data_IF_795735714378
#
_entry.id   IF_795735714378
#
_cell.length_a   1.000
_cell.length_b   1.000
_cell.length_c   1.000
_cell.angle_alpha   90.00
_cell.angle_beta   90.00
_cell.angle_gamma   90.00
#
_symmetry.space_group_name_H-M   'P 1'
#
loop_
_entity.id
_entity.type
_entity.pdbx_description
1 polymer ?
#
# COMPACT_ATOMS: atom_id res chain seq x y z
N UNK A 1 -2.27 -23.30 26.72
CA UNK A 1 -1.52 -23.53 25.48
C UNK A 1 -0.69 -24.79 25.55
N UNK A 2 0.68 -24.59 26.57
CA UNK A 2 1.73 -25.35 26.63
C UNK A 2 1.22 -26.71 27.81
N UNK A 3 -0.05 -26.57 28.32
CA UNK A 3 -0.17 -27.41 29.36
C UNK A 3 -1.16 -28.33 28.80
N UNK A 4 -1.88 -28.06 27.60
CA UNK A 4 -2.86 -29.15 26.96
C UNK A 4 -1.84 -29.67 26.13
N UNK A 5 -1.06 -29.68 25.26
CA UNK A 5 0.13 -29.83 24.37
C UNK A 5 0.67 -31.07 25.68
N UNK A 6 1.14 -31.09 27.36
CA UNK A 6 1.61 -31.81 27.38
C UNK A 6 0.80 -33.16 27.89
N UNK A 7 -0.59 -32.52 28.05
CA UNK A 7 -1.82 -33.59 28.36
C UNK A 7 -1.91 -34.43 27.76
N UNK A 8 -1.99 -33.94 26.02
CA UNK A 8 -1.45 -34.76 24.93
C UNK A 8 -0.67 -36.04 24.60
N UNK A 9 0.55 -34.96 24.43
CA UNK A 9 1.54 -36.37 24.80
C UNK A 9 1.80 -37.04 25.25
N UNK A 10 0.79 -37.47 26.93
CA UNK A 10 0.96 -38.28 28.37
C UNK A 10 -0.22 -38.45 28.72
N UNK A 11 -1.07 -39.04 28.06
CA UNK A 11 -2.09 -39.57 28.88
C UNK A 11 -2.25 -40.38 30.18
N UNK A 12 -2.82 -40.23 31.13
CA UNK A 12 -4.10 -39.31 31.39
C UNK A 12 -3.79 -38.33 32.23
N UNK A 13 -4.73 -37.20 32.18
CA UNK A 13 -6.28 -37.58 31.91
C UNK A 13 -6.65 -36.72 30.67
N UNK A 14 -7.06 -37.52 29.34
CA UNK A 14 -7.60 -36.07 28.08
C UNK A 14 -8.33 -35.89 28.08
N UNK A 15 -8.18 -34.31 27.10
CA UNK A 15 -8.61 -33.19 27.04
C UNK A 15 -10.38 -33.77 26.27
N UNK A 16 -11.31 -33.97 26.73
CA UNK A 16 -12.71 -34.40 26.51
C UNK A 16 -13.46 -33.27 26.33
N UNK A 17 -14.17 -32.54 25.79
CA UNK A 17 -15.47 -31.75 26.38
C UNK A 17 -15.96 -32.01 27.34
N UNK A 18 -16.71 -31.37 28.44
CA UNK A 18 -17.56 -31.12 29.26
C UNK A 18 -19.18 -31.31 28.09
N UNK A 19 -19.62 -32.37 28.20
CA UNK A 19 -21.41 -32.29 27.71
C UNK A 19 -22.12 -32.79 28.62
N UNK A 20 -23.12 -32.03 28.52
CA UNK A 20 -24.50 -32.06 29.70
C UNK A 20 -25.47 -33.03 29.22
N UNK A 21 -26.32 -33.39 30.02
CA UNK A 21 -27.23 -34.34 29.49
C UNK A 21 -28.55 -33.73 28.15
N UNK A 22 -28.47 -32.29 28.74
CA UNK A 22 -29.72 -31.23 28.52
C UNK A 22 -29.17 -31.04 27.11
N UNK A 23 -27.96 -31.24 26.47
CA UNK A 23 -27.25 -30.62 25.16
C UNK A 23 -27.65 -31.08 24.12
N UNK A 24 -28.24 -31.96 23.93
CA UNK A 24 -28.44 -33.47 22.61
C UNK A 24 -29.30 -34.71 23.26
N UNK A 25 -29.90 -35.21 22.33
CA UNK A 25 -30.28 -36.62 22.62
C UNK A 25 -29.40 -37.03 22.92
N UNK A 26 -29.89 -38.49 23.84
CA UNK A 26 -29.30 -39.05 25.29
C UNK A 26 -28.98 -40.35 23.79
N UNK A 27 -29.07 -40.56 22.99
CA UNK A 27 -28.80 -41.81 22.08
C UNK A 27 -27.37 -40.77 21.16
N UNK A 28 -27.15 -39.60 20.90
CA UNK A 28 -25.86 -38.82 20.16
C UNK A 28 -25.29 -38.64 21.40
N UNK A 29 -25.39 -38.33 22.82
CA UNK A 29 -24.33 -38.35 23.91
C UNK A 29 -23.44 -39.67 24.17
N UNK A 30 -24.19 -40.65 23.94
CA UNK A 30 -23.69 -42.38 23.97
C UNK A 30 -23.12 -42.44 23.04
N UNK A 31 -23.23 -42.55 21.68
CA UNK A 31 -22.43 -42.38 20.51
C UNK A 31 -21.03 -41.71 20.08
N UNK A 32 -21.02 -40.25 21.28
CA UNK A 32 -20.26 -39.66 20.90
C UNK A 32 -19.55 -40.20 22.25
N UNK A 33 -19.52 -40.65 23.11
CA UNK A 33 -18.85 -41.23 24.29
C UNK A 33 -18.35 -43.22 23.68
N UNK A 34 -19.16 -43.42 23.25
CA UNK A 34 -18.42 -44.60 22.47
C UNK A 34 -17.37 -43.91 21.45
N UNK A 35 -17.61 -43.09 20.71
CA UNK A 35 -16.52 -42.47 19.80
C UNK A 35 -14.75 -42.41 20.81
N UNK A 36 -15.63 -41.88 22.04
CA UNK A 36 -14.55 -41.13 22.93
C UNK A 36 -13.33 -42.38 23.37
N UNK A 37 -14.05 -43.84 22.98
CA UNK A 37 -13.18 -44.85 24.15
C UNK A 37 -11.52 -44.87 24.05
N UNK A 38 -10.77 -45.12 24.83
CA UNK A 38 -9.11 -44.74 25.58
C UNK A 38 -8.88 -46.23 24.11
N UNK A 39 -9.51 -47.14 24.06
CA UNK A 39 -9.01 -47.83 23.34
C UNK A 39 -9.53 -48.27 21.83
N UNK A 40 -8.68 -48.16 21.12
CA UNK A 40 -9.23 -47.78 19.59
C UNK A 40 -10.23 -48.71 19.02
N UNK A 41 -9.80 -50.57 18.95
CA UNK A 41 -10.18 -51.19 19.03
C UNK A 41 -12.16 -50.99 19.16
N UNK A 42 -12.53 -50.22 20.52
CA UNK A 42 -13.96 -49.92 21.09
C UNK A 42 -14.05 -49.28 20.13
N UNK A 43 -13.98 -48.25 19.73
CA UNK A 43 -14.19 -47.07 18.70
C UNK A 43 -15.19 -47.74 17.73
N UNK A 44 -16.13 -47.12 17.06
CA UNK A 44 -16.86 -47.85 16.24
C UNK A 44 -16.56 -47.35 15.17
N UNK A 45 -16.68 -48.11 14.12
CA UNK A 45 -16.19 -47.70 12.52
C UNK A 45 -17.06 -46.26 12.30
N UNK A 46 -16.06 -45.72 11.32
CA UNK A 46 -17.15 -44.22 10.74
C UNK A 46 -18.77 -44.85 10.39
N UNK A 47 -18.93 -46.43 9.45
CA UNK A 47 -19.98 -46.62 8.86
C UNK A 47 -20.70 -47.30 9.86
N UNK A 48 -20.33 -47.48 10.88
CA UNK A 48 -21.17 -47.97 12.40
C UNK A 48 -21.79 -46.80 12.80
N UNK A 49 -20.84 -45.63 13.22
CA UNK A 49 -21.56 -44.60 13.70
C UNK A 49 -22.68 -43.98 12.91
N UNK A 50 -22.64 -43.79 11.33
CA UNK A 50 -23.04 -43.66 10.67
C UNK A 50 -24.31 -44.12 10.72
N UNK A 51 -24.55 -45.38 10.62
CA UNK A 51 -25.59 -46.06 10.72
C UNK A 51 -26.98 -46.08 12.06
N UNK A 52 -25.69 -46.07 13.21
CA UNK A 52 -26.38 -45.68 14.37
C UNK A 52 -27.53 -44.48 14.57
N UNK A 53 -26.58 -43.47 14.15
CA UNK A 53 -27.03 -42.23 14.07
C UNK A 53 -27.93 -41.61 12.56
N UNK A 54 -28.13 -42.71 11.56
CA UNK A 54 -29.28 -42.47 11.15
C UNK A 54 -30.28 -43.22 11.71
N UNK A 55 -30.44 -44.66 12.50
CA UNK A 55 -31.41 -44.98 13.23
C UNK A 55 -32.17 -43.90 14.01
N UNK A 56 -30.96 -43.04 15.11
CA UNK A 56 -31.49 -42.08 16.07
C UNK A 56 -32.55 -41.26 15.07
N UNK A 57 -31.95 -40.75 13.77
CA UNK A 57 -32.81 -39.98 12.97
C UNK A 57 -33.98 -40.09 11.85
N UNK A 58 -34.50 -41.22 12.52
CA UNK A 58 -35.72 -42.16 11.85
C UNK A 58 -36.58 -41.84 10.54
N UNK A 59 -35.14 -41.80 9.91
CA UNK A 59 -35.24 -41.35 8.15
C UNK A 59 -35.51 -40.31 7.98
N UNK A 60 -34.73 -39.32 8.48
CA UNK A 60 -35.03 -37.90 8.01
C UNK A 60 -33.42 -37.87 6.62
N UNK A 61 -33.43 -39.17 6.80
CA UNK A 61 -32.57 -38.72 5.93
C UNK A 61 -31.08 -38.15 4.65
N UNK A 62 -32.17 -37.01 4.17
CA UNK A 62 -31.91 -36.08 3.50
C UNK A 62 -31.68 -34.57 3.79
N UNK A 63 -32.82 -34.02 4.73
CA UNK A 63 -33.15 -32.78 4.59
C UNK A 63 -31.97 -32.15 5.38
N UNK A 64 -31.11 -33.26 6.82
CA UNK A 64 -30.62 -32.10 7.55
C UNK A 64 -29.11 -32.07 6.99
N UNK A 65 -28.85 -33.09 6.40
CA UNK A 65 -27.24 -33.13 5.81
C UNK A 65 -27.42 -32.14 4.48
N UNK A 66 -28.47 -32.21 3.97
CA UNK A 66 -28.27 -31.21 2.57
C UNK A 66 -28.16 -29.83 3.07
N UNK A 67 -28.99 -29.54 3.98
CA UNK A 67 -29.43 -28.32 4.66
C UNK A 67 -27.82 -27.65 5.22
N UNK A 68 -27.29 -28.80 5.73
CA UNK A 68 -25.58 -28.25 6.30
C UNK A 68 -24.71 -28.21 5.41
N UNK A 69 -24.85 -28.91 4.48
CA UNK A 69 -23.68 -29.27 3.19
C UNK A 69 -24.36 -27.84 2.15
N UNK A 70 -25.40 -27.69 1.68
CA UNK A 70 -26.39 -26.16 1.75
C UNK A 70 -25.69 -25.14 2.31
N UNK A 71 -25.64 -24.87 3.88
CA UNK A 71 -25.28 -23.76 4.36
C UNK A 71 -23.42 -23.73 4.49
N UNK A 72 -22.86 -25.00 4.45
CA UNK A 72 -21.30 -24.79 4.04
C UNK A 72 -21.06 -24.46 2.57
N UNK A 73 -21.74 -25.02 1.93
CA UNK A 73 -21.45 -24.21 0.17
C UNK A 73 -21.85 -22.59 0.19
N UNK A 74 -22.85 -22.33 1.00
CA UNK A 74 -23.49 -21.02 0.82
C UNK A 74 -22.22 -20.09 1.48
N UNK A 75 -21.79 -20.96 2.84
CA UNK A 75 -20.58 -20.04 3.94
C UNK A 75 -19.13 -19.77 2.73
N UNK A 76 -19.00 -21.03 2.04
CA UNK A 76 -18.08 -20.67 1.63
C UNK A 76 -18.26 -20.37 0.20
N UNK A 77 -19.17 -20.35 -0.41
CA UNK A 77 -18.81 -19.03 -1.45
C UNK A 77 -19.11 -17.88 -1.40
N UNK A 78 -19.45 -17.26 -0.28
CA UNK A 78 -19.58 -15.86 -0.07
C UNK A 78 -18.39 -15.69 0.74
N UNK A 79 -17.44 -16.21 1.63
CA UNK A 79 -16.41 -16.32 2.10
C UNK A 79 -15.43 -15.81 1.08
N UNK A 80 -15.41 -16.98 -0.38
CA UNK A 80 -14.88 -16.35 -1.46
C UNK A 80 -14.80 -15.41 -2.24
N UNK A 81 -16.51 -14.88 -2.54
CA UNK A 81 -16.87 -13.47 -2.86
C UNK A 81 -16.14 -12.46 -2.13
N UNK A 82 -15.89 -12.65 -0.68
CA UNK A 82 -15.78 -11.29 0.04
C UNK A 82 -14.56 -11.41 0.34
N UNK A 83 -13.62 -12.65 0.30
CA UNK A 83 -12.04 -12.51 0.24
C UNK A 83 -11.66 -12.00 -1.33
N UNK A 84 -12.83 -12.22 -2.67
CA UNK A 84 -12.45 -11.89 -3.87
C UNK A 84 -11.80 -9.64 -3.36
N UNK A 85 -13.30 -9.76 -2.87
CA UNK A 85 -13.45 -8.15 -2.93
C UNK A 85 -12.89 -7.39 -2.71
N UNK A 86 -12.03 -8.24 -0.66
CA UNK A 86 -11.26 -7.41 -0.27
C UNK A 86 -9.95 -7.20 -0.57
N UNK A 87 -9.37 -8.84 -1.89
CA UNK A 87 -8.34 -8.59 -2.22
C UNK A 87 -8.44 -7.88 -3.22
N UNK A 88 -9.79 -7.39 -4.13
CA UNK A 88 -9.59 -6.10 -5.40
C UNK A 88 -9.02 -4.89 -4.39
N UNK A 89 -10.01 -4.26 -3.03
CA UNK A 89 -9.60 -3.53 -2.36
C UNK A 89 -8.78 -3.29 -2.06
N UNK A 90 -8.05 -4.18 -1.27
CA UNK A 90 -6.26 -4.35 -0.97
C UNK A 90 -5.75 -4.08 -2.37
N UNK A 91 -5.64 -4.08 -3.25
CA UNK A 91 -4.57 -4.30 -4.74
C UNK A 91 -5.12 -2.95 -4.76
N UNK A 92 -6.21 -2.39 -5.28
CA UNK A 92 -6.39 -1.02 -5.80
C UNK A 92 -5.63 0.38 -4.75
N UNK A 93 -5.70 0.00 -3.42
CA UNK A 93 -5.29 0.65 -2.44
C UNK A 93 -3.46 0.65 -2.29
N UNK A 94 -3.15 -0.53 -2.42
CA UNK A 94 -1.66 -0.76 -2.50
C UNK A 94 -1.07 -0.04 -4.07
N UNK A 95 -1.32 0.24 -4.97
CA UNK A 95 -1.26 0.54 -6.80
C UNK A 95 -1.30 2.10 -5.90
N UNK A 96 -2.76 2.91 -5.30
CA UNK A 96 -2.48 4.08 -4.68
C UNK A 96 -1.36 4.22 -4.35
N UNK A 97 -0.94 4.24 -2.92
CA UNK A 97 0.02 3.90 -2.24
C UNK A 97 1.78 3.79 -2.90
N UNK A 98 1.82 3.17 -3.80
CA UNK A 98 2.80 2.88 -4.62
C UNK A 98 2.96 3.71 -5.31
N UNK A 99 1.99 4.79 -6.16
CA UNK A 99 1.78 5.77 -6.76
C UNK A 99 2.37 6.87 -6.50
N UNK A 100 2.02 7.09 -4.84
CA UNK A 100 2.18 8.40 -4.34
C UNK A 100 3.55 7.93 -3.70
N UNK A 101 3.99 7.11 -3.71
CA UNK A 101 5.32 6.63 -3.29
C UNK A 101 6.79 7.25 -3.70
N UNK A 102 6.25 6.82 -5.19
CA UNK A 102 6.99 7.23 -6.65
C UNK A 102 6.89 8.71 -7.16
N UNK A 103 6.47 9.34 -6.29
CA UNK A 103 5.82 10.42 -6.71
C UNK A 103 6.69 11.32 -5.65
N UNK A 104 6.95 11.12 -4.68
CA UNK A 104 7.73 11.67 -3.87
C UNK A 104 9.23 11.28 -3.78
N UNK A 105 9.38 9.82 -4.44
CA UNK A 105 10.88 9.64 -3.79
C UNK A 105 11.46 8.55 -4.91
N UNK A 106 12.44 9.26 -5.92
CA UNK A 106 13.05 8.44 -6.88
C UNK A 106 12.58 6.65 -6.83
N UNK A 107 12.15 5.85 -7.99
CA UNK A 107 11.52 4.58 -7.97
C UNK A 107 12.52 3.66 -7.43
N UNK A 108 13.91 3.38 -7.09
CA UNK A 108 15.17 2.87 -6.67
C UNK A 108 15.04 3.09 -4.64
N UNK A 109 14.61 4.22 -4.71
CA UNK A 109 14.78 4.65 -3.10
C UNK A 109 13.30 3.99 -2.68
N UNK A 110 12.25 3.96 -3.15
CA UNK A 110 10.75 4.37 -2.70
C UNK A 110 10.69 2.20 -2.79
N UNK A 111 11.47 1.59 -3.45
CA UNK A 111 11.66 0.28 -3.36
C UNK A 111 12.11 -0.80 -2.43
N UNK A 112 13.14 0.23 -2.11
CA UNK A 112 13.96 -0.14 -1.37
C UNK A 112 13.62 0.24 0.20
N UNK A 113 12.48 1.05 0.35
CA UNK A 113 12.05 1.21 1.60
C UNK A 113 10.84 0.16 1.86
N UNK A 114 10.11 0.45 0.69
CA UNK A 114 9.15 -0.83 0.47
C UNK A 114 9.28 -2.23 0.94
N UNK A 115 10.79 -2.98 0.82
CA UNK A 115 11.55 -3.87 1.31
C UNK A 115 12.05 -4.11 3.09
N UNK A 116 11.73 -2.75 3.38
CA UNK A 116 12.19 -2.53 4.89
C UNK A 116 13.97 -2.13 4.74
N UNK A 117 14.43 -2.18 3.80
CA UNK A 117 15.93 -2.21 3.21
C UNK A 117 16.24 -1.12 3.29
N UNK A 118 17.34 -0.76 4.60
CA UNK A 118 17.97 0.74 4.93
C UNK A 118 18.70 1.28 3.75
N UNK A 119 18.53 2.42 3.23
CA UNK A 119 18.82 3.32 1.75
C UNK A 119 20.06 3.95 2.18
N UNK A 120 21.49 3.74 1.85
CA UNK A 120 22.79 4.27 2.09
C UNK A 120 22.74 5.53 1.59
N UNK A 121 23.25 6.18 1.75
CA UNK A 121 23.84 7.37 1.08
C UNK A 121 24.72 6.63 -0.75
N UNK A 122 24.71 7.42 -1.23
CA UNK A 122 25.09 7.24 -2.76
C UNK A 122 25.44 8.51 -3.08
N UNK A 123 26.54 8.39 -3.63
CA UNK A 123 27.97 9.57 -4.12
C UNK A 123 27.75 9.36 -5.38
N UNK A 124 27.62 10.54 -6.30
CA UNK A 124 27.51 10.86 -8.02
C UNK A 124 28.55 11.59 -8.22
N UNK A 125 29.09 11.01 -9.11
CA UNK A 125 30.33 12.13 -9.67
C UNK A 125 30.22 13.01 -10.77
N UNK A 126 28.86 12.66 -11.57
CA UNK A 126 29.01 13.61 -12.77
C UNK A 126 27.30 13.90 -12.83
N UNK A 127 26.90 14.84 -11.63
CA UNK A 127 26.36 15.77 -11.61
C UNK A 127 25.93 17.40 -12.35
N UNK A 128 24.31 17.53 -12.70
CA UNK A 128 24.48 18.79 -12.76
C UNK A 128 23.25 19.54 -11.68
N UNK A 129 23.40 20.66 -10.99
CA UNK A 129 22.26 21.32 -10.09
C UNK A 129 21.73 22.40 -10.75
N UNK A 130 20.63 22.31 -11.28
CA UNK A 130 19.78 23.94 -11.19
C UNK A 130 19.47 24.32 -10.06
N UNK A 131 19.42 25.44 -9.78
CA UNK A 131 18.80 26.66 -8.80
C UNK A 131 17.99 27.76 -9.28
N UNK A 132 17.03 27.83 -9.07
CA UNK A 132 16.39 29.33 -8.90
C UNK A 132 15.41 29.82 -7.81
N UNK A 133 15.70 31.30 -8.33
CA UNK A 133 15.19 32.16 -7.27
C UNK A 133 13.89 33.21 -7.85
N UNK A 134 12.75 33.44 -7.60
CA UNK A 134 12.13 34.77 -8.07
C UNK A 134 12.89 36.40 -7.69
N UNK A 135 13.07 36.85 -8.85
CA UNK A 135 13.71 38.67 -8.46
C UNK A 135 12.49 39.10 -7.84
N UNK A 136 12.95 39.61 -6.76
CA UNK A 136 12.09 40.94 -5.70
C UNK A 136 11.28 39.77 -4.89
N UNK A 137 11.15 38.86 -4.82
CA UNK A 137 9.56 37.84 -4.03
C UNK A 137 9.49 38.35 -2.83
N UNK A 138 10.51 38.88 -1.80
CA UNK A 138 10.08 39.66 -1.16
C UNK A 138 9.67 40.78 -1.10
N UNK A 139 9.44 41.50 -1.93
CA UNK A 139 9.07 42.69 -2.17
C UNK A 139 7.56 42.63 -2.61
N UNK A 140 7.69 41.63 -3.84
CA UNK A 140 6.31 40.51 -4.29
C UNK A 140 5.39 40.74 -3.15
N UNK A 141 5.33 39.31 -2.31
CA UNK A 141 4.95 39.02 -0.91
C UNK A 141 4.53 39.86 0.17
N UNK A 142 5.04 41.17 0.02
CA UNK A 142 4.63 42.03 1.15
C UNK A 142 3.55 43.15 0.51
N UNK A 143 3.42 42.88 -0.75
CA UNK A 143 2.18 43.59 -1.41
C UNK A 143 1.30 42.87 -2.13
N UNK A 144 1.54 41.69 -1.58
CA UNK A 144 -0.29 40.97 -2.14
C UNK A 144 -0.05 39.99 -0.55
N UNK A 145 -1.53 39.52 -0.86
CA UNK A 145 -2.48 39.24 0.30
C UNK A 145 -1.62 37.40 -0.21
N UNK A 146 -1.83 37.13 1.23
CA UNK A 146 -1.03 35.60 1.28
C UNK A 146 -1.68 34.22 0.51
N UNK A 147 -2.84 34.45 0.19
CA UNK A 147 -3.44 33.69 -0.66
C UNK A 147 -3.27 33.88 -2.00
N UNK A 148 -3.10 35.02 -2.12
CA UNK A 148 -2.26 35.75 -3.64
C UNK A 148 -0.70 35.02 -4.06
N UNK A 149 -0.14 35.11 -2.80
CA UNK A 149 1.53 34.46 -2.93
C UNK A 149 1.18 32.89 -3.35
N UNK A 150 0.36 32.13 -3.00
CA UNK A 150 -0.16 30.98 -2.93
C UNK A 150 -0.27 30.35 -3.92
N UNK A 151 -1.11 31.35 -4.70
CA UNK A 151 -1.91 31.53 -6.21
C UNK A 151 -0.50 31.59 -7.25
N UNK A 152 0.63 32.35 -7.19
CA UNK A 152 1.37 32.53 -7.44
C UNK A 152 2.33 31.97 -7.47
N UNK A 153 2.97 31.02 -6.70
CA UNK A 153 3.90 30.47 -6.35
C UNK A 153 3.28 28.58 -6.74
N UNK A 154 1.83 28.64 -6.78
CA UNK A 154 1.50 27.36 -7.39
C UNK A 154 1.39 27.38 -9.02
N UNK A 155 1.00 28.81 -9.47
CA UNK A 155 1.32 28.65 -10.99
C UNK A 155 2.46 28.48 -11.92
N UNK A 156 3.28 29.42 -10.71
CA UNK A 156 4.68 29.05 -11.44
C UNK A 156 5.22 27.79 -11.82
N UNK A 157 5.56 27.34 -10.33
CA UNK A 157 6.01 25.86 -9.97
C UNK A 157 5.06 24.69 -10.81
N UNK A 158 3.33 25.10 -11.28
CA UNK A 158 2.75 23.71 -11.93
C UNK A 158 3.78 24.22 -13.69
N UNK A 159 3.88 25.70 -13.96
CA UNK A 159 4.28 25.41 -15.15
C UNK A 159 5.52 24.80 -15.21
N UNK A 160 6.26 25.19 -14.23
CA UNK A 160 8.14 23.74 -14.36
C UNK A 160 7.96 22.63 -14.14
N UNK A 161 6.79 22.20 -13.52
CA UNK A 161 6.70 20.73 -13.45
C UNK A 161 6.35 19.87 -14.86
N UNK A 162 5.17 21.17 -15.60
CA UNK A 162 5.21 20.41 -17.03
C UNK A 162 6.28 20.76 -17.60
N UNK A 163 7.30 21.45 -17.63
CA UNK A 163 8.45 21.67 -18.84
C UNK A 163 9.39 20.70 -17.97
N UNK A 164 9.65 20.19 -16.87
CA UNK A 164 10.52 19.39 -15.99
C UNK A 164 10.34 18.05 -16.41
N UNK A 165 8.64 17.87 -16.86
CA UNK A 165 8.09 16.53 -17.16
C UNK A 165 8.68 15.59 -18.31
N UNK A 166 9.44 16.77 -19.21
CA UNK A 166 10.18 16.34 -20.82
C UNK A 166 11.26 16.43 -20.75
N UNK A 167 11.92 16.42 -19.75
CA UNK A 167 13.94 16.63 -19.75
C UNK A 167 14.23 15.29 -18.20
N UNK A 168 14.95 14.63 -18.77
CA UNK A 168 16.28 13.78 -18.01
C UNK A 168 15.96 14.74 -16.84
N UNK A 169 15.49 14.70 -15.70
CA UNK A 169 15.88 15.46 -14.59
C UNK A 169 15.25 14.87 -13.35
N UNK A 170 15.64 15.39 -12.24
CA UNK A 170 14.58 14.53 -10.70
C UNK A 170 14.52 16.49 -10.15
N UNK A 171 13.35 16.48 -9.91
CA UNK A 171 13.22 17.44 -8.84
C UNK A 171 13.60 17.78 -7.14
N UNK A 172 14.37 18.56 -6.64
CA UNK A 172 14.74 18.11 -5.54
C UNK A 172 13.88 19.12 -4.85
N UNK A 173 13.37 18.22 -3.62
CA UNK A 173 12.22 19.28 -2.49
C UNK A 173 13.61 20.23 -1.69
N UNK A 174 12.95 21.38 -1.39
CA UNK A 174 13.31 22.35 -1.29
C UNK A 174 12.54 23.24 -0.32
N UNK A 175 13.13 24.49 0.30
CA UNK A 175 12.52 24.66 1.40
C UNK A 175 12.35 26.42 0.97
N UNK A 176 11.03 26.90 0.55
CA UNK A 176 10.42 28.11 0.48
C UNK A 176 10.48 28.51 -1.16
N UNK A 177 10.82 30.06 -1.85
CA UNK A 177 10.84 30.24 -3.15
C UNK A 177 12.16 29.66 -3.74
N UNK A 178 12.73 28.97 -3.77
CA UNK A 178 13.81 28.23 -4.68
C UNK A 178 12.81 27.00 -5.24
N UNK A 179 13.62 26.76 -6.50
CA UNK A 179 13.00 25.97 -7.09
C UNK A 179 14.54 25.06 -7.50
N UNK A 180 14.98 23.73 -7.01
CA UNK A 180 16.03 22.96 -7.22
C UNK A 180 15.52 21.74 -8.13
N UNK A 181 16.48 21.25 -9.53
CA UNK A 181 16.44 19.98 -10.30
C UNK A 181 17.76 19.59 -10.20
N UNK A 182 17.96 18.37 -10.26
CA UNK A 182 18.99 17.70 -10.66
C UNK A 182 19.00 17.05 -11.81
N UNK A 183 19.92 16.63 -12.91
CA UNK A 183 20.53 15.54 -13.79
C UNK A 183 21.60 14.76 -13.72
N UNK A 184 21.55 13.60 -13.81
CA UNK A 184 22.55 12.76 -13.51
C UNK A 184 22.00 12.04 -11.68
N UNK A 185 21.14 11.99 -11.34
CA UNK A 185 20.92 11.52 -10.10
C UNK A 185 18.94 11.20 -10.42
N UNK A 186 18.35 10.51 -9.66
CA UNK A 186 19.01 9.65 -9.12
C UNK A 186 19.47 8.11 -10.29
N UNK A 187 19.56 8.02 -11.42
CA UNK A 187 19.84 7.31 -12.31
C UNK A 187 20.80 8.34 -13.15
N UNK A 188 22.20 8.09 -13.34
CA UNK A 188 23.40 8.61 -13.66
C UNK A 188 22.73 8.29 -15.16
N UNK A 189 23.50 9.49 -16.10
CA UNK A 189 22.89 9.97 -17.44
C UNK A 189 24.33 9.80 -18.30
N UNK A 190 25.54 9.95 -17.81
CA UNK A 190 26.66 10.28 -18.06
C UNK A 190 27.23 11.40 -18.53
N UNK A 191 27.67 12.06 -19.52
CA UNK A 191 27.83 13.05 -19.96
C UNK A 191 26.54 13.97 -20.21
N UNK A 192 25.21 13.38 -20.14
CA UNK A 192 23.88 14.24 -20.64
C UNK A 192 23.56 14.91 -19.27
N UNK A 193 23.87 14.74 -18.34
CA UNK A 193 23.12 16.01 -17.31
C UNK A 193 23.36 17.22 -17.27
N UNK A 194 24.49 17.83 -17.64
CA UNK A 194 24.24 19.27 -18.12
C UNK A 194 23.97 19.86 -19.16
N UNK A 195 23.92 18.59 -19.90
CA UNK A 195 23.12 19.38 -21.51
C UNK A 195 21.54 19.31 -21.16
N UNK A 196 21.12 18.45 -20.18
CA UNK A 196 19.28 18.27 -20.46
C UNK A 196 19.55 19.72 -19.14
N UNK A 197 20.28 20.02 -18.32
CA UNK A 197 19.81 21.35 -17.38
C UNK A 197 19.77 22.10 -18.05
N UNK A 198 20.62 22.34 -18.89
CA UNK A 198 20.98 23.49 -20.13
C UNK A 198 19.58 24.03 -21.08
N UNK A 199 18.95 22.99 -21.53
CA UNK A 199 17.91 22.77 -22.22
C UNK A 199 17.05 23.09 -21.24
N UNK A 200 16.64 21.81 -20.74
CA UNK A 200 15.55 22.72 -19.61
C UNK A 200 15.64 24.09 -18.66
N UNK A 201 16.53 24.13 -18.70
CA UNK A 201 16.74 26.21 -18.24
C UNK A 201 15.93 27.59 -19.28
N UNK A 202 16.82 26.76 -20.52
CA UNK A 202 15.85 27.49 -21.75
C UNK A 202 14.81 27.72 -22.06
N UNK A 203 14.17 26.72 -21.91
CA UNK A 203 12.85 26.48 -21.66
C UNK A 203 11.48 26.95 -20.99
N UNK A 204 12.40 26.82 -19.17
CA UNK A 204 12.06 27.80 -18.41
C UNK A 204 12.13 28.91 -18.56
N UNK A 205 13.24 29.22 -19.13
CA UNK A 205 13.15 31.05 -19.69
C UNK A 205 12.19 31.76 -20.26
N UNK A 206 12.00 30.93 -21.80
CA UNK A 206 10.96 31.11 -22.71
C UNK A 206 10.00 31.27 -22.01
N UNK A 207 9.44 29.98 -21.25
CA UNK A 207 7.90 30.38 -20.67
C UNK A 207 7.51 31.13 -19.80
N UNK A 208 8.58 31.45 -19.16
CA UNK A 208 8.29 32.51 -18.05
C UNK A 208 8.23 33.74 -18.92
N UNK A 209 8.86 34.28 -19.95
CA UNK A 209 8.86 35.62 -20.84
C UNK A 209 7.46 35.45 -20.75
N UNK A 210 6.25 34.89 -20.76
CA UNK A 210 5.26 35.20 -21.18
C UNK A 210 3.89 34.93 -20.15
N UNK A 211 4.28 34.53 -18.94
CA UNK A 211 3.86 34.09 -17.38
C UNK A 211 3.46 35.59 -17.13
N UNK A 212 2.57 35.70 -16.63
CA UNK A 212 1.37 36.56 -15.87
C UNK A 212 0.85 36.28 -14.83
N UNK A 213 1.45 37.46 -13.62
CA UNK A 213 0.70 37.31 -11.84
C UNK A 213 -1.06 37.80 -12.36
N UNK A 214 -1.30 36.57 -11.93
CA UNK A 214 -2.96 37.34 -11.56
C UNK A 214 -3.57 38.26 -10.78
N UNK A 215 -2.51 38.68 -9.75
CA UNK A 215 -3.33 40.01 -9.02
C UNK A 215 -2.08 40.89 -9.52
N UNK A 216 -1.06 40.95 -10.05
CA UNK A 216 -0.27 42.24 -10.94
C UNK A 216 0.16 41.74 -12.08
N UNK A 217 -0.54 41.76 -13.38
CA UNK A 217 -0.31 41.14 -14.62
C UNK A 217 0.31 42.44 -15.11
N UNK A 218 0.86 43.89 -14.49
CA UNK A 218 1.85 44.72 -14.98
C UNK A 218 3.11 44.58 -14.68
N UNK A 219 3.42 43.73 -13.62
CA UNK A 219 4.64 43.07 -12.94
C UNK A 219 4.72 42.22 -13.55
N UNK A 220 6.32 41.86 -14.44
CA UNK A 220 7.05 40.74 -14.75
C UNK A 220 7.43 40.09 -13.85
N UNK A 221 7.21 38.83 -14.17
CA UNK A 221 7.78 37.23 -12.97
C UNK A 221 9.19 37.85 -13.49
N UNK A 222 10.55 37.83 -12.93
CA UNK A 222 11.63 37.40 -13.33
C UNK A 222 11.94 36.45 -12.26
N UNK A 223 13.05 35.64 -13.08
CA UNK A 223 13.51 34.53 -12.42
C UNK A 223 15.16 34.63 -12.56
N UNK A 224 16.13 34.53 -11.47
CA UNK A 224 17.22 34.31 -11.72
C UNK A 224 17.89 32.64 -11.48
N UNK A 225 18.44 31.96 -12.51
CA UNK A 225 18.96 30.75 -12.84
C UNK A 225 20.45 30.74 -12.73
N UNK A 226 20.78 29.67 -11.82
CA UNK A 226 22.08 29.04 -11.70
C UNK A 226 22.48 28.16 -11.76
N UNK A 227 23.55 27.42 -12.28
CA UNK A 227 23.99 26.10 -12.57
C UNK A 227 24.87 25.53 -12.29
N UNK A 228 25.35 24.59 -11.53
CA UNK A 228 26.62 23.81 -10.80
C UNK A 228 26.73 22.72 -11.50
N UNK A 229 27.88 22.14 -11.91
CA UNK A 229 28.24 20.60 -12.55
C UNK A 229 29.14 20.41 -11.37
N UNK A 230 29.52 19.23 -11.23
CA UNK A 230 30.12 18.31 -10.44
C UNK A 230 29.96 16.93 -9.47
#
# INVERSE_FOLDING_TARGET
PAEIIEKVQRPPPLCRPAVSADQAPLECIHLMKECWSEQPEKRPTIDQVFDQFKGINKGRKTNIIDSMLRMLEQYSSNLEDLIRERTEELEIEKQKTDKLLTQMLPPSVAEALKMGTPVEPEYFEEVTLYFSDIVGFTTISAMSEPIEVVDLLNDLYTLFDAIIGSHDVYKVETIGDAYMVASGLPKRNGNRHAGEIANMSLDILSSVGTFKMRHMPEVPVRIRIGLHSG
#
